data_IF_339139378680
#
_entry.id   IF_339139378680
#
_cell.length_a   1.000
_cell.length_b   1.000
_cell.length_c   1.000
_cell.angle_alpha   90.00
_cell.angle_beta   90.00
_cell.angle_gamma   90.00
#
_symmetry.space_group_name_H-M   'P 1'
#
loop_
_entity.id
_entity.type
_entity.pdbx_description
1 polymer ?
#
# COMPACT_ATOMS: atom_id res chain seq x y z
N UNK A 1 24.48 -4.89 50.35
CA UNK A 1 23.13 -4.99 49.57
C UNK A 1 23.71 -4.90 48.06
N UNK A 2 23.98 -5.93 47.40
CA UNK A 2 24.42 -5.90 45.98
C UNK A 2 23.63 -5.58 45.08
N UNK A 3 23.43 -4.63 44.57
CA UNK A 3 22.45 -4.12 43.35
C UNK A 3 22.49 -4.70 41.70
N UNK A 4 21.78 -5.74 41.26
CA UNK A 4 21.94 -5.95 39.95
C UNK A 4 21.42 -5.01 39.26
N UNK A 5 22.69 -4.84 38.37
CA UNK A 5 22.22 -4.24 36.75
C UNK A 5 21.97 -4.86 35.99
N UNK A 6 20.16 -4.74 35.83
CA UNK A 6 19.77 -5.23 35.00
C UNK A 6 19.71 -4.33 33.49
N UNK A 7 20.38 -4.32 32.64
CA UNK A 7 21.07 -3.95 31.39
C UNK A 7 19.23 -3.43 30.71
N UNK A 8 18.85 -2.56 30.57
CA UNK A 8 17.93 -2.16 29.43
C UNK A 8 18.46 -0.60 29.19
N UNK A 9 19.13 -0.17 28.61
CA UNK A 9 19.08 0.93 28.30
C UNK A 9 17.97 1.03 26.67
N UNK A 10 17.08 1.52 27.59
CA UNK A 10 16.03 1.49 26.93
C UNK A 10 16.35 2.67 25.44
N UNK A 11 16.29 2.05 24.82
CA UNK A 11 16.74 2.91 23.08
C UNK A 11 15.23 4.17 23.36
N UNK A 12 15.84 5.75 23.46
CA UNK A 12 15.65 6.74 23.20
C UNK A 12 15.22 6.74 22.00
N UNK A 13 13.91 6.22 21.16
CA UNK A 13 13.65 6.53 20.82
C UNK A 13 12.85 7.76 20.62
N UNK A 14 13.69 8.78 19.43
CA UNK A 14 13.15 9.65 19.14
C UNK A 14 12.51 9.72 17.49
N UNK A 15 11.43 8.75 17.33
CA UNK A 15 11.30 9.27 15.47
C UNK A 15 10.43 10.98 16.05
N UNK A 16 10.81 11.89 15.25
CA UNK A 16 10.53 12.63 15.14
C UNK A 16 8.91 12.60 14.24
N UNK A 17 8.03 12.69 15.56
CA UNK A 17 6.40 12.66 14.65
C UNK A 17 6.08 13.83 14.17
N UNK A 18 6.54 14.22 12.88
CA UNK A 18 6.22 14.98 12.15
C UNK A 18 5.88 15.07 10.81
N UNK A 19 5.14 13.76 10.46
CA UNK A 19 4.14 13.84 9.11
C UNK A 19 2.93 12.40 8.83
N UNK A 20 2.77 12.55 10.85
CA UNK A 20 1.32 11.38 10.58
C UNK A 20 0.25 11.58 9.94
N UNK A 21 -0.19 12.62 9.76
CA UNK A 21 -1.29 13.14 8.78
C UNK A 21 -1.57 12.61 7.29
N UNK A 22 -0.05 12.65 6.61
CA UNK A 22 -0.23 12.82 5.52
C UNK A 22 0.38 11.40 4.91
N UNK A 23 0.97 10.62 5.53
CA UNK A 23 1.86 9.53 5.41
C UNK A 23 0.82 8.06 5.45
N UNK A 24 0.10 8.66 6.73
CA UNK A 24 -1.20 7.65 6.92
C UNK A 24 -1.70 7.50 5.45
N UNK A 25 -2.88 8.45 4.89
CA UNK A 25 -3.62 8.79 3.93
C UNK A 25 -2.87 8.36 2.78
N UNK A 26 -1.53 8.57 2.41
CA UNK A 26 -0.54 7.79 1.30
C UNK A 26 -0.59 6.13 1.02
N UNK A 27 -0.38 5.84 2.38
CA UNK A 27 0.13 4.45 2.78
C UNK A 27 -1.56 3.35 2.51
N UNK A 28 -2.88 3.98 3.03
CA UNK A 28 -3.83 3.65 3.26
C UNK A 28 -4.24 3.27 1.57
N UNK A 29 -3.74 4.31 0.13
CA UNK A 29 -4.14 4.62 -0.86
C UNK A 29 -3.23 3.59 -1.61
N UNK A 30 -2.30 3.25 -1.50
CA UNK A 30 -1.47 2.43 -1.84
C UNK A 30 -1.87 0.63 -1.63
N UNK A 31 -2.38 0.21 -0.52
CA UNK A 31 -3.00 -0.58 -0.10
C UNK A 31 -3.99 -0.75 -0.48
N UNK A 32 -4.89 0.02 -1.10
CA UNK A 32 -5.95 -0.24 -1.34
C UNK A 32 -5.82 -0.22 -3.00
N UNK A 33 -5.30 0.44 -3.60
CA UNK A 33 -4.71 -0.09 -5.18
C UNK A 33 -3.86 -1.16 -5.36
N UNK A 34 -3.34 -1.61 -4.24
CA UNK A 34 -2.39 -3.00 -4.15
C UNK A 34 -3.07 -4.50 -4.34
N UNK A 35 -4.27 -4.10 -3.44
CA UNK A 35 -5.95 -5.30 -3.33
C UNK A 35 -6.47 -5.25 -4.07
N UNK A 36 -6.67 -4.13 -4.84
CA UNK A 36 -8.05 -3.80 -6.07
C UNK A 36 -6.83 -3.91 -7.37
N UNK A 37 -5.93 -4.32 -7.36
CA UNK A 37 -4.82 -4.86 -9.03
C UNK A 37 -4.77 -6.66 -9.13
N UNK A 38 -4.32 -6.93 -7.47
CA UNK A 38 -4.89 -8.31 -7.24
C UNK A 38 -5.69 -8.95 -7.45
N UNK A 39 -7.03 -8.11 -6.99
CA UNK A 39 -8.34 -8.65 -7.05
C UNK A 39 -8.61 -8.31 -8.77
N UNK A 40 -8.45 -7.34 -9.12
CA UNK A 40 -9.05 -7.27 -10.59
C UNK A 40 -8.13 -8.55 -11.50
N UNK A 41 -6.95 -8.31 -11.36
CA UNK A 41 -6.12 -9.24 -11.84
C UNK A 41 -6.48 -10.80 -12.00
N UNK A 42 -6.77 -11.44 -10.88
CA UNK A 42 -7.77 -12.79 -10.50
C UNK A 42 -9.07 -13.16 -11.49
N UNK A 43 -9.52 -11.54 -11.45
CA UNK A 43 -10.66 -11.86 -12.32
C UNK A 43 -11.10 -11.57 -13.70
N UNK A 44 -9.76 -11.33 -14.04
CA UNK A 44 -10.01 -10.60 -15.79
C UNK A 44 -8.90 -11.89 -16.38
N UNK A 45 -7.91 -11.87 -15.46
CA UNK A 45 -6.86 -13.43 -16.08
C UNK A 45 -7.75 -14.68 -16.49
N UNK A 46 -9.01 -15.22 -16.20
CA UNK A 46 -10.21 -15.98 -16.17
C UNK A 46 -10.54 -15.79 -17.60
N UNK A 47 -10.92 -14.45 -17.82
CA UNK A 47 -11.70 -13.52 -18.85
C UNK A 47 -11.60 -13.32 -20.75
N UNK A 48 -10.17 -13.42 -20.34
CA UNK A 48 -8.99 -12.64 -21.49
C UNK A 48 -8.20 -14.10 -21.89
N UNK A 49 -8.87 -14.00 -23.32
CA UNK A 49 -8.16 -14.90 -24.05
C UNK A 49 -6.61 -14.59 -24.37
N UNK A 50 -6.55 -12.77 -24.43
CA UNK A 50 -5.46 -12.26 -24.66
C UNK A 50 -5.18 -11.47 -23.51
N UNK A 51 -3.96 -11.89 -22.83
CA UNK A 51 -3.25 -10.99 -21.90
C UNK A 51 -3.09 -9.40 -22.38
N UNK A 52 -3.06 -9.10 -23.42
CA UNK A 52 -3.45 -7.20 -23.75
C UNK A 52 -4.37 -6.62 -23.79
N UNK A 53 -5.83 -7.61 -23.29
CA UNK A 53 -7.04 -6.88 -23.03
C UNK A 53 -6.49 -7.19 -20.93
N UNK A 54 -6.13 -8.05 -20.79
CA UNK A 54 -5.66 -7.57 -19.46
C UNK A 54 -4.80 -6.27 -18.96
N UNK A 55 -3.86 -6.24 -19.54
CA UNK A 55 -3.02 -4.96 -18.78
C UNK A 55 -3.79 -4.13 -19.22
N UNK A 56 -4.57 -3.53 -20.65
CA UNK A 56 -5.27 -2.47 -20.41
C UNK A 56 -6.21 -2.42 -19.78
N UNK A 57 -7.39 -3.14 -18.92
CA UNK A 57 -8.05 -3.33 -17.82
C UNK A 57 -7.06 -2.88 -16.72
N UNK A 58 -6.05 -3.09 -16.65
CA UNK A 58 -5.55 -2.79 -15.50
C UNK A 58 -4.69 -1.44 -15.20
N UNK A 59 -3.98 -1.07 -16.32
CA UNK A 59 -3.96 0.62 -17.16
C UNK A 59 -4.90 1.49 -16.61
N UNK A 60 -6.35 0.83 -17.40
CA UNK A 60 -7.42 1.74 -17.21
C UNK A 60 -8.16 1.64 -15.43
N UNK A 61 -7.81 0.58 -14.65
CA UNK A 61 -8.03 0.68 -13.44
C UNK A 61 -6.91 1.77 -12.49
N UNK A 62 -5.62 1.77 -12.81
CA UNK A 62 -4.93 2.90 -12.49
C UNK A 62 -5.06 3.78 -12.64
N UNK A 63 -5.30 4.44 -14.07
CA UNK A 63 -5.75 5.68 -14.39
C UNK A 63 -6.85 6.19 -13.90
N UNK A 64 -8.07 5.59 -13.45
CA UNK A 64 -8.88 5.38 -12.61
C UNK A 64 -8.76 5.97 -11.83
N UNK A 65 -7.74 5.25 -10.62
CA UNK A 65 -7.54 4.81 -9.05
C UNK A 65 -6.77 6.49 -8.96
N UNK A 66 -5.88 6.86 -9.61
CA UNK A 66 -4.44 7.88 -9.15
C UNK A 66 -5.31 9.28 -9.60
N UNK A 67 -6.37 9.15 -11.33
CA UNK A 67 -6.69 10.12 -11.92
C UNK A 67 -8.09 10.68 -11.41
N UNK A 68 -9.11 9.66 -11.14
CA UNK A 68 -10.50 9.79 -10.86
C UNK A 68 -11.49 9.93 -12.11
N UNK A 69 -10.71 9.39 -13.22
CA UNK A 69 -11.15 9.43 -14.75
C UNK A 69 -12.42 7.69 -14.84
N UNK A 70 -13.76 8.40 -14.33
CA UNK A 70 -14.24 7.89 -15.33
C UNK A 70 -14.63 7.91 -16.72
N UNK A 71 -14.39 6.97 -17.73
CA UNK A 71 -14.59 7.06 -18.82
C UNK A 71 -15.95 7.03 -19.11
#
# INVERSE_FOLDING_TARGET
MKKYIDGSVAYIRNPDHTNHETGERTFRRHLTLRTGIRCLAGKTICFSESERIHDIVIGLFISAYEFGLVI
#
